data_IF_012069264509
#
_entry.id   IF_012069264509
#
_cell.length_a   1.000
_cell.length_b   1.000
_cell.length_c   1.000
_cell.angle_alpha   90.00
_cell.angle_beta   90.00
_cell.angle_gamma   90.00
#
_symmetry.space_group_name_H-M   'P 1'
#
loop_
_entity.id
_entity.type
_entity.pdbx_description
1 polymer ?
#
# COMPACT_ATOMS: atom_id res chain seq x y z
N UNK A 1 -43.19 -11.09 -17.29
CA UNK A 1 -41.76 -10.24 -17.33
C UNK A 1 -40.79 -10.88 -17.85
N UNK A 2 -39.71 -10.31 -18.98
CA UNK A 2 -38.85 -10.98 -19.83
C UNK A 2 -37.64 -11.03 -18.58
N UNK A 3 -36.70 -11.89 -18.37
CA UNK A 3 -35.83 -12.05 -17.50
C UNK A 3 -35.23 -10.55 -17.09
N UNK A 4 -34.44 -9.70 -18.29
CA UNK A 4 -34.09 -8.33 -18.61
C UNK A 4 -34.72 -7.37 -17.46
N UNK A 5 -36.02 -7.73 -17.91
CA UNK A 5 -37.00 -6.58 -17.27
C UNK A 5 -37.41 -7.20 -16.06
N UNK A 6 -36.72 -8.03 -15.18
CA UNK A 6 -36.82 -8.65 -13.87
C UNK A 6 -35.51 -8.05 -13.05
N UNK A 7 -34.10 -8.13 -13.76
CA UNK A 7 -33.30 -7.34 -13.44
C UNK A 7 -33.36 -6.18 -13.32
N UNK A 8 -33.72 -5.83 -14.34
CA UNK A 8 -34.12 -3.94 -14.26
C UNK A 8 -34.56 -3.37 -13.04
N UNK A 9 -35.42 -4.21 -12.77
CA UNK A 9 -36.75 -3.59 -11.58
C UNK A 9 -36.14 -3.99 -10.41
N UNK A 10 -35.35 -5.06 -9.86
CA UNK A 10 -34.14 -5.33 -9.25
C UNK A 10 -33.31 -4.09 -8.92
N UNK A 11 -32.70 -3.48 -9.91
CA UNK A 11 -31.75 -3.03 -10.24
C UNK A 11 -32.32 -1.00 -9.90
N UNK A 12 -33.44 -0.81 -10.23
CA UNK A 12 -34.61 0.40 -9.72
C UNK A 12 -34.63 0.74 -8.04
N UNK A 13 -34.54 -1.34 -7.72
CA UNK A 13 -35.20 -1.33 -5.91
C UNK A 13 -33.99 -0.31 -5.30
N UNK A 14 -33.14 -1.28 -5.89
CA UNK A 14 -31.65 -1.31 -4.95
C UNK A 14 -31.03 0.23 -4.94
N UNK A 15 -31.36 0.98 -6.40
CA UNK A 15 -30.93 2.03 -6.20
C UNK A 15 -31.72 2.97 -5.22
N UNK A 16 -33.60 2.93 -5.29
CA UNK A 16 -34.08 3.18 -4.22
C UNK A 16 -33.66 3.15 -2.88
N UNK A 17 -33.26 2.20 -2.46
CA UNK A 17 -32.84 1.53 -0.85
C UNK A 17 -31.54 2.38 -0.59
N UNK A 18 -30.44 2.50 -2.02
CA UNK A 18 -28.93 3.03 -2.00
C UNK A 18 -29.45 4.75 -1.65
N UNK A 19 -30.27 5.46 -2.19
CA UNK A 19 -30.49 6.99 -2.17
C UNK A 19 -31.47 6.72 -0.86
N UNK A 20 -32.02 5.88 -0.09
CA UNK A 20 -32.89 6.30 1.23
C UNK A 20 -31.86 5.74 2.54
N UNK A 21 -30.68 5.45 2.14
CA UNK A 21 -30.24 5.18 3.23
C UNK A 21 -28.75 5.28 2.87
N UNK A 22 -28.46 7.10 3.50
CA UNK A 22 -26.83 7.45 4.05
C UNK A 22 -25.98 6.60 4.40
N UNK A 23 -26.24 5.19 5.02
CA UNK A 23 -25.16 4.38 5.09
C UNK A 23 -24.05 4.32 3.82
N UNK A 24 -25.44 3.54 2.99
CA UNK A 24 -24.34 3.59 1.95
C UNK A 24 -23.84 4.26 1.02
N UNK A 25 -24.08 5.65 0.97
CA UNK A 25 -22.94 6.51 0.48
C UNK A 25 -22.23 6.48 1.26
N UNK A 26 -22.43 7.08 2.41
CA UNK A 26 -21.38 6.86 3.64
C UNK A 26 -20.55 5.68 3.47
N UNK A 27 -20.45 4.83 3.58
CA UNK A 27 -20.12 3.71 3.60
C UNK A 27 -18.91 2.79 2.31
N UNK A 28 -19.73 3.54 1.70
CA UNK A 28 -19.04 3.60 0.33
C UNK A 28 -18.29 4.56 -0.51
N UNK A 29 -18.49 5.89 -0.58
CA UNK A 29 -18.23 6.72 -1.53
C UNK A 29 -17.16 7.98 -0.62
N UNK A 30 -18.16 8.07 1.06
CA UNK A 30 -17.73 8.92 1.66
C UNK A 30 -16.28 7.96 2.17
N UNK A 31 -16.05 7.28 2.90
CA UNK A 31 -14.80 5.95 3.21
C UNK A 31 -13.71 5.94 2.14
N UNK A 32 -14.25 5.97 0.79
CA UNK A 32 -13.46 6.44 0.29
C UNK A 32 -12.59 7.52 -0.62
N UNK A 33 -13.34 8.79 -0.53
CA UNK A 33 -12.72 9.77 -0.91
C UNK A 33 -12.26 10.56 0.19
N UNK A 34 -12.79 9.79 1.92
CA UNK A 34 -11.68 10.67 2.77
C UNK A 34 -10.30 9.69 2.85
N UNK A 35 -10.34 8.58 2.58
CA UNK A 35 -9.04 8.00 2.52
C UNK A 35 -8.17 8.30 1.49
N UNK A 36 -9.08 8.54 -0.01
CA UNK A 36 -8.12 9.31 -0.75
C UNK A 36 -7.24 9.94 -0.62
N UNK A 37 -8.45 11.24 -0.33
CA UNK A 37 -7.74 12.73 0.18
C UNK A 37 -6.78 12.61 1.65
N UNK A 38 -6.87 11.84 2.15
CA UNK A 38 -6.13 11.78 3.99
C UNK A 38 -4.90 10.92 3.40
N UNK A 39 -4.70 9.67 2.31
CA UNK A 39 -3.14 9.18 1.86
C UNK A 39 -2.68 10.06 1.55
N UNK A 40 -2.96 10.59 -0.07
CA UNK A 40 -2.69 11.46 -0.87
C UNK A 40 -2.37 12.53 -0.13
N UNK A 41 -2.92 13.14 0.42
CA UNK A 41 -2.40 14.80 0.97
C UNK A 41 -1.49 14.14 2.16
N UNK A 42 -1.34 13.27 3.05
CA UNK A 42 -0.46 12.55 4.10
C UNK A 42 1.04 12.30 3.84
N UNK A 43 0.71 12.07 2.09
CA UNK A 43 1.88 11.44 1.42
C UNK A 43 2.59 12.13 0.49
N UNK A 44 1.77 13.67 0.59
CA UNK A 44 2.66 14.67 -0.48
C UNK A 44 3.83 14.39 -0.63
N UNK A 45 4.35 14.99 0.15
CA UNK A 45 6.12 15.23 0.24
C UNK A 45 6.69 13.70 -0.16
N UNK A 46 6.58 12.71 -0.57
CA UNK A 46 6.79 11.38 -1.28
C UNK A 46 7.73 10.83 -0.34
N UNK A 47 8.54 11.17 0.55
CA UNK A 47 9.43 10.91 1.45
C UNK A 47 9.37 11.60 3.23
N UNK A 48 9.36 10.78 4.41
CA UNK A 48 9.27 11.64 5.38
C UNK A 48 10.32 12.79 5.56
N UNK A 49 10.05 13.91 5.10
CA UNK A 49 10.90 15.50 5.46
C UNK A 49 11.56 15.20 6.77
N UNK A 50 12.65 15.85 7.63
CA UNK A 50 13.03 16.65 8.62
C UNK A 50 12.63 15.33 9.89
N UNK A 51 12.87 14.09 9.38
CA UNK A 51 13.54 13.00 10.08
C UNK A 51 14.46 13.69 11.57
N UNK A 52 14.28 13.79 12.47
CA UNK A 52 15.17 14.55 13.82
C UNK A 52 16.30 13.13 14.50
N UNK A 53 17.60 13.59 13.90
CA UNK A 53 18.74 12.96 14.48
C UNK A 53 19.18 13.67 15.71
N UNK A 54 19.29 12.97 16.35
CA UNK A 54 20.60 13.43 17.45
C UNK A 54 21.80 13.50 17.11
N UNK A 55 22.63 14.60 17.34
CA UNK A 55 23.80 14.40 17.19
C UNK A 55 24.71 14.65 18.98
N UNK A 56 25.00 13.94 19.20
CA UNK A 56 26.22 14.15 20.50
C UNK A 56 27.37 14.58 19.70
N UNK A 57 28.04 15.97 19.63
CA UNK A 57 29.62 16.11 19.34
C UNK A 57 30.04 16.26 20.39
N UNK A 58 31.49 15.24 21.00
CA UNK A 58 32.43 15.82 21.58
C UNK A 58 33.79 16.15 21.13
N UNK A 59 33.63 16.14 19.99
CA UNK A 59 35.09 17.31 19.44
C UNK A 59 34.91 18.56 19.70
N UNK A 60 33.87 18.93 19.18
CA UNK A 60 33.82 20.60 18.79
C UNK A 60 34.56 20.89 18.01
N UNK A 61 35.21 20.00 17.21
CA UNK A 61 36.17 21.17 15.94
C UNK A 61 35.56 21.47 15.05
N UNK A 62 36.54 22.07 13.93
CA UNK A 62 35.50 22.40 12.62
C UNK A 62 35.43 21.07 11.67
N UNK A 63 36.18 20.08 11.51
CA UNK A 63 35.02 19.00 11.05
C UNK A 63 34.05 18.64 11.44
N UNK A 64 34.17 17.85 12.65
CA UNK A 64 32.54 17.85 13.65
C UNK A 64 31.49 18.68 12.93
N UNK A 65 31.80 19.98 13.25
CA UNK A 65 30.92 21.21 13.27
C UNK A 65 30.44 20.98 11.27
N UNK A 66 31.45 20.63 10.45
CA UNK A 66 31.28 20.33 9.47
C UNK A 66 30.26 19.23 8.53
N UNK A 67 30.50 18.49 9.51
CA UNK A 67 29.81 17.00 9.68
C UNK A 67 28.47 16.93 10.05
N UNK A 68 28.46 17.88 10.75
CA UNK A 68 26.82 18.35 11.25
C UNK A 68 26.10 18.82 10.55
N UNK A 69 26.66 19.63 9.63
CA UNK A 69 26.02 21.12 9.22
C UNK A 69 25.45 19.90 7.60
N UNK A 70 26.57 19.36 7.09
CA UNK A 70 26.40 18.36 5.89
C UNK A 70 25.39 17.50 6.18
N UNK A 71 25.13 16.99 7.50
CA UNK A 71 24.11 16.15 8.00
C UNK A 71 22.79 16.33 7.93
N UNK A 72 22.49 17.86 8.34
CA UNK A 72 21.80 18.52 8.39
C UNK A 72 20.87 19.34 7.05
N UNK A 73 22.24 18.94 6.10
CA UNK A 73 21.72 19.58 4.69
C UNK A 73 21.00 18.83 4.34
N UNK A 74 21.06 17.66 4.40
CA UNK A 74 20.53 15.96 3.89
C UNK A 74 18.96 16.24 3.69
N UNK A 75 18.54 15.68 2.72
CA UNK A 75 17.17 15.72 2.29
C UNK A 75 16.23 14.94 3.63
N UNK A 76 16.53 14.36 4.33
CA UNK A 76 15.55 13.48 5.34
C UNK A 76 16.16 13.59 6.94
N UNK A 77 17.26 14.65 7.20
CA UNK A 77 17.77 14.47 8.39
C UNK A 77 17.60 16.00 8.71
N UNK A 78 17.29 16.17 10.30
CA UNK A 78 17.20 16.96 10.28
C UNK A 78 17.52 16.89 12.17
N UNK A 79 19.27 17.98 12.25
CA UNK A 79 19.91 17.37 13.29
C UNK A 79 19.72 18.17 14.49
N UNK A 80 19.32 17.41 15.54
CA UNK A 80 19.15 18.04 16.85
C UNK A 80 20.49 17.28 17.98
N UNK A 81 20.73 19.03 18.10
CA UNK A 81 22.16 18.32 19.37
C UNK A 81 21.71 18.72 20.65
N UNK A 82 22.42 16.87 21.32
CA UNK A 82 22.52 16.85 22.97
C UNK A 82 23.86 17.09 23.46
N UNK A 83 23.89 17.35 24.61
CA UNK A 83 25.19 17.56 25.41
C UNK A 83 25.58 16.13 26.32
N UNK A 84 24.79 14.66 26.18
CA UNK A 84 25.21 13.74 26.50
C UNK A 84 24.33 12.60 25.72
N UNK A 85 24.98 11.15 25.60
CA UNK A 85 24.50 10.90 25.07
C UNK A 85 23.24 9.83 26.04
N UNK A 86 23.08 10.24 27.15
CA UNK A 86 22.06 9.73 27.88
C UNK A 86 20.47 10.58 27.76
N UNK A 87 20.77 11.80 27.72
CA UNK A 87 19.99 12.60 26.83
C UNK A 87 19.06 12.32 25.86
N UNK A 88 20.23 11.89 24.53
CA UNK A 88 19.48 11.41 23.19
C UNK A 88 19.20 9.97 23.09
N UNK A 89 19.90 9.03 23.96
CA UNK A 89 19.35 7.82 23.97
C UNK A 89 17.38 7.89 24.68
N UNK A 90 16.98 8.62 24.90
CA UNK A 90 15.96 9.03 26.67
C UNK A 90 15.07 9.71 25.00
N UNK A 91 15.22 10.21 24.36
CA UNK A 91 14.62 10.81 23.41
C UNK A 91 14.28 10.04 22.27
N UNK A 92 15.40 9.26 22.10
CA UNK A 92 15.65 7.78 21.39
C UNK A 92 14.49 6.81 21.06
N UNK A 93 14.18 6.66 22.65
CA UNK A 93 13.15 5.59 23.44
C UNK A 93 12.38 6.09 23.78
N UNK A 94 11.72 7.73 23.78
CA UNK A 94 10.49 7.92 23.91
C UNK A 94 9.83 8.15 22.25
N UNK A 95 10.81 7.77 21.00
CA UNK A 95 10.24 7.92 19.92
C UNK A 95 10.31 9.42 19.40
N UNK A 96 11.00 10.80 19.68
CA UNK A 96 11.14 11.71 19.53
C UNK A 96 12.76 11.87 18.20
N UNK A 97 13.21 11.28 18.36
CA UNK A 97 14.70 11.07 17.67
C UNK A 97 14.47 9.49 16.72
N UNK A 98 15.03 9.66 15.33
CA UNK A 98 14.72 8.13 14.73
C UNK A 98 16.54 6.83 14.92
N UNK A 99 16.98 8.33 15.43
CA UNK A 99 18.95 8.00 15.77
C UNK A 99 19.80 8.59 16.04
N UNK A 100 20.67 8.10 16.38
CA UNK A 100 21.83 8.95 17.69
C UNK A 100 23.25 8.98 16.17
N UNK A 101 23.75 9.87 16.63
CA UNK A 101 25.17 9.98 16.19
C UNK A 101 26.14 10.37 17.02
N UNK A 102 27.22 9.73 17.58
CA UNK A 102 28.21 10.63 18.58
C UNK A 102 29.09 10.18 17.90
N UNK A 103 29.86 11.58 17.79
CA UNK A 103 31.01 12.17 17.53
C UNK A 103 32.51 12.27 18.45
N UNK A 104 33.11 11.00 18.34
CA UNK A 104 34.44 10.68 19.74
C UNK A 104 35.26 12.34 19.93
N UNK A 105 35.74 12.61 20.83
CA UNK A 105 36.40 13.56 21.29
C UNK A 105 38.07 13.21 20.41
N UNK A 106 38.39 14.17 19.95
CA UNK A 106 39.61 14.01 19.23
C UNK A 106 39.48 13.15 18.13
N UNK A 107 38.60 13.78 17.24
CA UNK A 107 38.12 13.07 16.32
C UNK A 107 39.02 13.92 14.94
N UNK A 108 39.09 14.99 15.02
CA UNK A 108 39.94 15.81 14.05
C UNK A 108 41.32 15.38 14.17
N UNK A 109 41.95 15.27 15.03
CA UNK A 109 43.49 15.31 15.67
C UNK A 109 43.80 13.55 15.66
N UNK A 110 42.74 12.83 15.17
CA UNK A 110 43.21 12.04 14.73
C UNK A 110 43.30 11.51 13.16
N UNK A 111 41.95 12.21 12.32
CA UNK A 111 42.25 12.43 11.09
C UNK A 111 43.30 12.77 10.78
N UNK A 112 43.44 14.06 11.33
CA UNK A 112 45.43 14.48 10.65
C UNK A 112 46.35 13.58 11.36
N UNK A 113 46.23 12.99 12.29
CA UNK A 113 47.10 11.81 12.34
C UNK A 113 47.66 10.48 11.44
N UNK A 114 46.48 10.52 10.76
CA UNK A 114 45.92 9.39 9.52
C UNK A 114 45.54 8.38 10.28
N UNK A 115 45.00 8.66 11.24
CA UNK A 115 44.15 7.44 12.24
C UNK A 115 42.97 7.54 12.11
N UNK A 116 41.89 6.16 12.42
CA UNK A 116 41.01 5.87 11.79
C UNK A 116 40.04 6.41 13.26
N UNK A 117 39.22 7.41 13.48
CA UNK A 117 38.18 7.47 14.32
C UNK A 117 37.05 6.93 14.17
N UNK A 118 36.03 6.52 15.03
CA UNK A 118 34.99 5.62 15.16
C UNK A 118 34.12 6.57 15.64
N UNK A 119 33.01 7.61 14.01
CA UNK A 119 31.45 7.77 14.56
C UNK A 119 30.83 6.70 15.03
N UNK A 120 30.01 6.66 15.93
CA UNK A 120 28.87 6.06 16.24
C UNK A 120 27.82 6.01 15.78
N UNK A 121 26.98 5.11 15.26
CA UNK A 121 25.25 5.31 15.37
C UNK A 121 24.56 4.59 15.68
N UNK A 122 23.59 4.86 16.33
CA UNK A 122 22.79 3.82 17.03
C UNK A 122 21.13 4.55 16.13
N UNK A 123 20.88 3.55 15.71
CA UNK A 123 19.66 3.54 14.92
C UNK A 123 18.45 2.64 15.95
N UNK A 124 16.86 3.82 15.60
CA UNK A 124 16.13 2.90 16.20
C UNK A 124 14.96 1.77 15.09
N UNK A 125 15.04 0.60 15.73
CA UNK A 125 14.67 -0.60 14.41
C UNK A 125 13.38 -0.49 14.08
N UNK A 126 12.70 -0.05 15.59
CA UNK A 126 11.24 -0.34 15.48
C UNK A 126 10.07 0.77 14.46
N UNK A 127 11.11 1.68 14.52
CA UNK A 127 10.59 2.70 12.96
C UNK A 127 11.20 2.42 11.99
N UNK A 128 10.87 1.11 11.19
CA UNK A 128 11.34 0.34 10.13
C UNK A 128 12.42 1.55 9.32
N UNK A 129 10.62 2.36 8.73
CA UNK A 129 10.77 3.40 7.34
C UNK A 129 12.08 4.52 8.00
N UNK A 130 11.87 5.05 8.98
CA UNK A 130 12.49 6.16 9.18
C UNK A 130 14.17 6.02 9.75
N UNK A 131 14.26 4.72 10.36
CA UNK A 131 14.98 4.39 10.79
C UNK A 131 15.99 3.81 9.32
N UNK A 132 15.95 3.01 8.83
CA UNK A 132 16.52 2.65 7.70
C UNK A 132 16.58 3.99 6.48
N UNK A 133 16.01 4.87 6.31
CA UNK A 133 16.28 5.85 5.72
C UNK A 133 17.20 6.45 6.30
N UNK A 134 17.77 7.14 7.59
CA UNK A 134 18.41 7.98 8.61
C UNK A 134 19.73 7.13 8.59
N UNK A 135 20.02 6.00 8.60
CA UNK A 135 20.61 4.97 8.14
C UNK A 135 21.46 5.05 7.26
N UNK A 136 20.54 4.85 5.81
CA UNK A 136 21.09 4.76 4.32
C UNK A 136 21.66 6.65 4.07
N UNK A 137 21.17 7.87 4.40
CA UNK A 137 21.68 9.17 5.02
C UNK A 137 23.00 8.80 5.55
N UNK A 138 23.01 8.77 7.08
CA UNK A 138 24.66 8.83 7.20
C UNK A 138 25.15 7.64 6.89
N UNK A 139 25.48 6.39 6.34
CA UNK A 139 26.34 5.97 5.63
C UNK A 139 26.60 6.51 4.38
N UNK A 140 25.50 7.37 3.68
CA UNK A 140 25.91 7.84 2.08
C UNK A 140 26.98 9.20 3.10
N UNK A 141 26.84 9.73 3.69
CA UNK A 141 27.28 11.11 4.69
C UNK A 141 28.81 10.43 4.98
N UNK A 142 28.95 9.40 5.84
CA UNK A 142 30.30 9.03 6.01
C UNK A 142 31.01 8.53 4.78
N UNK A 143 30.64 8.18 3.66
CA UNK A 143 30.79 7.76 2.76
C UNK A 143 31.83 8.90 1.69
N UNK A 144 30.86 10.38 1.40
CA UNK A 144 31.53 11.15 1.02
C UNK A 144 32.31 11.78 1.76
N UNK A 145 32.45 11.68 3.32
CA UNK A 145 33.35 12.37 4.01
C UNK A 145 34.60 12.22 3.71
N UNK A 146 34.68 10.61 3.95
CA UNK A 146 35.51 9.46 3.55
C UNK A 146 36.32 9.82 2.13
N UNK A 147 35.94 9.84 1.42
CA UNK A 147 36.21 10.24 0.06
C UNK A 147 36.69 11.27 -0.24
N UNK A 148 35.99 12.35 0.43
CA UNK A 148 36.65 14.11 0.48
C UNK A 148 38.02 13.87 1.03
N UNK A 149 38.08 13.16 2.30
CA UNK A 149 39.51 13.59 2.98
C UNK A 149 40.75 12.59 2.18
N UNK A 150 40.22 11.23 1.73
CA UNK A 150 41.13 10.74 1.20
C UNK A 150 41.49 11.48 -0.19
N UNK A 151 41.15 12.27 -0.79
CA UNK A 151 40.75 13.22 -1.91
C UNK A 151 42.02 14.32 -1.78
N UNK A 152 41.68 14.86 -0.53
CA UNK A 152 42.62 15.90 -0.24
C UNK A 152 43.71 15.40 -0.01
N UNK A 153 44.21 14.31 0.60
CA UNK A 153 45.12 13.60 1.02
C UNK A 153 45.88 13.15 0.04
N UNK A 154 45.74 12.65 -1.17
CA UNK A 154 46.58 12.09 -2.09
C UNK A 154 46.78 13.06 -3.31
N UNK A 155 46.02 14.27 -3.30
CA UNK A 155 46.39 15.28 -3.95
C UNK A 155 47.41 16.05 -3.64
N UNK A 156 47.61 16.47 -1.92
CA UNK A 156 48.70 16.29 -1.41
C UNK A 156 50.03 15.87 -1.73
N UNK A 157 49.86 14.33 -1.50
CA UNK A 157 50.72 13.35 -2.21
C UNK A 157 51.12 13.72 -4.00
N UNK A 158 50.17 14.66 -4.37
CA UNK A 158 51.24 14.84 -6.16
C UNK A 158 50.06 14.14 -6.80
N UNK A 159 49.45 13.09 -6.09
CA UNK A 159 48.00 12.56 -7.70
C UNK A 159 47.57 13.18 -8.00
N UNK A 160 47.06 12.98 -9.75
CA UNK A 160 45.77 13.52 -10.55
C UNK A 160 44.54 13.15 -9.97
N UNK A 161 43.33 13.68 -10.22
CA UNK A 161 42.12 13.60 -10.45
C UNK A 161 41.89 12.50 -10.59
N UNK A 162 42.38 11.70 -12.01
CA UNK A 162 42.16 10.16 -12.83
C UNK A 162 42.73 9.20 -11.54
N UNK A 163 43.43 9.58 -11.14
CA UNK A 163 44.53 8.26 -10.27
C UNK A 163 43.74 8.65 -9.10
N UNK A 164 43.36 9.47 -8.19
CA UNK A 164 42.69 9.58 -7.51
C UNK A 164 41.58 8.87 -7.17
N UNK A 165 40.19 9.23 -8.34
CA UNK A 165 39.18 8.61 -8.32
C UNK A 165 39.71 7.28 -8.81
N UNK A 166 39.96 6.37 -9.41
CA UNK A 166 40.80 4.70 -9.18
C UNK A 166 41.08 4.14 -8.45
N UNK A 167 41.81 5.11 -7.03
CA UNK A 167 42.05 4.58 -5.91
C UNK A 167 41.30 5.00 -5.10
N UNK A 168 40.21 5.78 -4.56
CA UNK A 168 39.51 5.69 -3.81
C UNK A 168 37.68 5.03 -4.16
N UNK A 169 37.74 4.96 -5.77
CA UNK A 169 36.51 4.10 -5.95
C UNK A 169 37.37 2.84 -7.07
N UNK A 170 37.83 1.93 -6.54
CA UNK A 170 38.52 0.90 -7.64
C UNK A 170 37.18 -0.03 -8.63
N UNK A 171 36.10 0.42 -7.51
CA UNK A 171 34.77 -0.17 -8.46
C UNK A 171 33.62 0.89 -8.79
N UNK A 172 33.52 1.50 -9.70
CA UNK A 172 32.01 2.12 -9.92
C UNK A 172 31.16 1.45 -10.28
N UNK A 173 29.96 1.70 -9.37
CA UNK A 173 28.64 0.97 -9.69
C UNK A 173 27.82 1.71 -10.08
N UNK A 174 27.17 1.31 -11.59
CA UNK A 174 26.32 1.71 -12.37
C UNK A 174 24.98 1.22 -11.82
N UNK A 175 24.46 1.91 -11.22
CA UNK A 175 23.05 1.50 -10.68
C UNK A 175 21.49 2.22 -11.53
N UNK A 176 20.83 1.90 -12.29
CA UNK A 176 19.21 1.34 -12.92
C UNK A 176 18.16 1.54 -11.76
N UNK A 177 17.24 2.57 -10.96
CA UNK A 177 16.22 2.07 -10.59
C UNK A 177 15.20 2.00 -11.65
N UNK A 178 14.67 1.02 -11.37
CA UNK A 178 13.23 0.76 -12.50
C UNK A 178 11.97 1.20 -10.99
N UNK A 179 11.06 1.37 -11.90
CA UNK A 179 9.76 2.22 -11.58
C UNK A 179 9.81 3.56 -10.62
N UNK A 180 10.07 3.37 -9.49
CA UNK A 180 10.11 4.06 -8.66
C UNK A 180 11.50 4.97 -8.89
N UNK A 181 11.65 5.50 -9.46
CA UNK A 181 13.02 6.52 -9.72
C UNK A 181 13.39 7.34 -8.42
N UNK A 182 12.43 7.88 -7.81
CA UNK A 182 12.49 9.25 -7.00
C UNK A 182 12.45 8.24 -5.95
N UNK A 183 12.28 7.43 -5.60
CA UNK A 183 11.73 6.74 -4.73
C UNK A 183 10.21 7.15 -3.42
N UNK A 184 10.11 8.03 -4.49
CA UNK A 184 8.54 8.79 -3.84
C UNK A 184 7.75 7.27 -2.88
N UNK A 185 7.48 7.73 -1.93
CA UNK A 185 6.75 7.06 -0.97
C UNK A 185 5.16 7.12 -1.33
N UNK A 186 4.69 7.76 -1.97
CA UNK A 186 3.72 7.71 -2.35
C UNK A 186 3.25 7.04 -3.25
N UNK A 187 4.36 7.10 -4.81
CA UNK A 187 4.23 6.41 -5.72
C UNK A 187 4.08 4.79 -5.45
N UNK A 188 4.51 4.19 -4.23
CA UNK A 188 4.78 3.45 -3.83
C UNK A 188 3.35 2.73 -3.01
N UNK A 189 3.31 3.64 -2.03
CA UNK A 189 2.19 3.22 -1.48
C UNK A 189 0.61 3.28 -1.93
N UNK A 190 0.61 4.80 -2.39
CA UNK A 190 -1.10 4.84 -3.08
C UNK A 190 -1.79 4.29 -4.11
N UNK A 191 -0.77 3.34 -5.24
CA UNK A 191 -0.62 2.89 -6.19
C UNK A 191 -1.72 1.23 -5.81
N UNK A 192 -1.47 1.11 -4.79
CA UNK A 192 -1.92 0.09 -4.12
C UNK A 192 -2.92 0.09 -2.48
N UNK A 193 -2.79 0.73 -1.81
CA UNK A 193 -3.68 1.48 -0.76
C UNK A 193 -5.01 2.02 -1.40
N UNK A 194 -5.60 2.38 -1.77
CA UNK A 194 -6.18 2.86 -2.79
C UNK A 194 -7.13 1.80 -3.35
N UNK A 195 -6.51 0.91 -4.45
CA UNK A 195 -7.45 -0.16 -4.60
C UNK A 195 -7.44 -1.42 -3.64
N UNK A 196 -6.93 -1.66 -2.47
CA UNK A 196 -7.17 -2.35 -1.50
C UNK A 196 -8.18 -1.79 -0.43
N UNK A 197 -8.26 -0.62 -0.61
CA UNK A 197 -9.88 -0.01 0.55
C UNK A 197 -11.05 0.06 -0.90
N UNK A 198 -10.81 0.09 -1.53
CA UNK A 198 -11.82 -0.19 -2.69
C UNK A 198 -12.24 -1.73 -2.25
N UNK A 199 -11.20 -2.73 -3.02
CA UNK A 199 -11.42 -4.13 -2.63
C UNK A 199 -12.44 -4.36 -1.06
N UNK A 200 -11.85 -4.00 0.07
CA UNK A 200 -12.10 -4.13 1.04
C UNK A 200 -13.78 -3.71 1.27
N UNK A 201 -14.03 -2.37 0.47
CA UNK A 201 -15.61 -1.62 0.83
C UNK A 201 -16.29 -2.66 -0.42
N UNK A 202 -16.09 -3.22 -1.65
CA UNK A 202 -16.97 -3.52 -2.13
C UNK A 202 -17.00 -5.14 -1.74
N UNK A 203 -16.07 -5.41 -0.95
CA UNK A 203 -16.66 -7.27 -0.04
C UNK A 203 -17.46 -6.87 0.87
N UNK A 204 -17.25 -5.73 1.84
CA UNK A 204 -17.79 -5.24 2.81
C UNK A 204 -19.99 -4.86 2.74
N UNK A 205 -19.77 -3.80 1.27
CA UNK A 205 -21.02 -3.29 1.27
C UNK A 205 -21.64 -4.10 0.52
N UNK A 206 -21.16 -5.35 -0.19
CA UNK A 206 -21.94 -6.27 -0.77
C UNK A 206 -22.28 -6.97 0.14
N UNK A 207 -21.56 -7.99 1.15
CA UNK A 207 -22.31 -8.29 2.72
C UNK A 207 -23.10 -8.01 3.15
N UNK A 208 -23.33 -6.85 3.30
CA UNK A 208 -23.84 -5.83 3.82
C UNK A 208 -25.28 -5.34 2.75
N UNK A 209 -25.39 -5.50 1.78
CA UNK A 209 -26.52 -5.50 0.94
C UNK A 209 -27.27 -6.26 1.01
N UNK A 210 -26.30 -7.61 0.73
CA UNK A 210 -27.37 -9.11 0.63
C UNK A 210 -27.91 -9.63 1.97
N UNK A 211 -26.90 -9.11 3.28
CA UNK A 211 -27.55 -9.45 4.61
C UNK A 211 -28.62 -8.75 5.28
N UNK A 212 -28.59 -6.79 4.64
CA UNK A 212 -29.50 -6.30 5.01
C UNK A 212 -30.93 -7.04 4.36
N UNK A 213 -31.65 -7.33 3.30
CA UNK A 213 -32.31 -8.50 3.16
C UNK A 213 -33.19 -9.45 3.99
N UNK A 214 -31.91 -9.88 4.70
CA UNK A 214 -32.53 -10.69 5.79
C UNK A 214 -32.56 -10.34 7.41
N UNK A 215 -31.78 -9.29 7.48
CA UNK A 215 -32.12 -8.51 8.73
C UNK A 215 -33.33 -8.19 8.70
N UNK A 216 -33.67 -7.19 7.31
CA UNK A 216 -34.53 -6.21 7.53
C UNK A 216 -36.26 -6.85 7.09
N UNK A 217 -36.02 -8.61 7.23
CA UNK A 217 -37.51 -9.39 6.51
C UNK A 217 -37.85 -9.29 4.99
N UNK A 218 -36.72 -8.51 4.11
CA UNK A 218 -37.13 -8.20 2.67
C UNK A 218 -37.06 -8.82 1.42
N UNK A 219 -36.23 -10.11 1.91
CA UNK A 219 -35.83 -11.03 0.87
C UNK A 219 -36.68 -11.46 0.39
N UNK A 220 -38.54 -11.82 0.95
CA UNK A 220 -39.14 -12.07 -0.22
C UNK A 220 -39.90 -11.56 -0.85
N UNK A 221 -40.15 -10.27 -0.51
CA UNK A 221 -39.93 -9.25 -1.51
C UNK A 221 -39.33 -9.32 -2.82
N UNK A 222 -37.58 -9.08 -2.46
CA UNK A 222 -36.43 -9.54 -3.53
C UNK A 222 -37.31 -10.53 -4.15
N UNK A 223 -37.14 -11.67 -3.85
CA UNK A 223 -37.37 -12.92 -4.68
C UNK A 223 -38.83 -12.79 -5.44
N UNK A 224 -39.28 -12.16 -4.86
CA UNK A 224 -40.72 -12.01 -5.96
C UNK A 224 -40.58 -11.21 -7.07
N UNK A 225 -39.88 -10.20 -6.63
CA UNK A 225 -39.26 -9.13 -7.24
C UNK A 225 -38.29 -9.45 -8.51
N UNK A 226 -38.28 -10.70 -8.61
CA UNK A 226 -36.50 -11.12 -9.18
C UNK A 226 -36.97 -12.36 -9.70
N UNK A 227 -38.86 -13.00 -9.87
CA UNK A 227 -39.52 -14.07 -10.64
C UNK A 227 -38.99 -15.55 -9.61
N UNK A 228 -38.84 -15.45 -8.31
CA UNK A 228 -38.02 -16.34 -7.15
C UNK A 228 -36.67 -16.96 -7.90
N UNK A 229 -36.18 -16.21 -8.85
CA UNK A 229 -34.51 -16.28 -9.40
C UNK A 229 -33.50 -15.72 -8.64
N UNK A 230 -32.86 -16.31 -7.46
CA UNK A 230 -31.64 -15.77 -6.84
C UNK A 230 -30.72 -15.71 -7.87
N UNK A 231 -30.54 -15.67 -8.85
CA UNK A 231 -29.24 -15.50 -10.19
C UNK A 231 -29.98 -13.97 -10.73
N UNK A 232 -30.97 -13.86 -10.63
CA UNK A 232 -31.85 -12.91 -11.44
C UNK A 232 -31.62 -11.29 -10.50
N UNK A 233 -32.09 -12.02 -9.03
CA UNK A 233 -31.66 -11.06 -7.68
C UNK A 233 -30.29 -10.44 -7.52
N UNK A 234 -29.43 -11.50 -7.95
CA UNK A 234 -27.95 -11.32 -7.78
C UNK A 234 -27.38 -9.95 -8.49
N UNK A 235 -27.79 -10.67 -9.86
CA UNK A 235 -27.64 -9.58 -11.23
C UNK A 235 -28.01 -8.66 -11.21
N UNK A 236 -29.40 -8.43 -11.00
CA UNK A 236 -29.58 -7.00 -10.53
C UNK A 236 -29.39 -5.83 -9.47
N UNK A 237 -29.01 -6.41 -8.38
CA UNK A 237 -28.05 -5.68 -7.35
C UNK A 237 -26.70 -5.87 -7.41
N UNK A 238 -25.92 -6.75 -8.44
CA UNK A 238 -24.38 -6.54 -9.11
C UNK A 238 -24.73 -5.47 -9.98
N UNK A 239 -25.53 -5.44 -10.90
CA UNK A 239 -25.46 -4.17 -11.93
C UNK A 239 -25.18 -2.86 -11.15
N UNK A 240 -26.24 -2.68 -10.07
CA UNK A 240 -26.00 -1.52 -9.45
C UNK A 240 -24.67 -1.09 -8.91
N UNK A 241 -24.20 -2.04 -7.77
CA UNK A 241 -23.17 -1.74 -7.24
C UNK A 241 -21.53 -2.23 -8.17
N UNK A 242 -21.66 -2.94 -8.94
CA UNK A 242 -20.27 -2.93 -9.95
C UNK A 242 -19.98 -1.69 -10.73
N UNK A 243 -21.25 -0.84 -10.99
CA UNK A 243 -21.40 -0.08 -11.68
C UNK A 243 -20.68 1.10 -11.11
N UNK A 244 -21.40 1.42 -10.04
CA UNK A 244 -20.87 2.61 -8.98
C UNK A 244 -19.34 2.42 -8.96
N UNK A 245 -19.06 0.98 -8.32
CA UNK A 245 -17.78 0.35 -7.95
C UNK A 245 -16.41 1.01 -9.19
N UNK A 246 -16.69 0.72 -10.39
CA UNK A 246 -16.29 0.69 -11.84
C UNK A 246 -16.33 2.47 -11.69
N UNK A 247 -17.48 3.06 -11.35
CA UNK A 247 -16.99 4.68 -11.45
C UNK A 247 -16.43 5.10 -10.67
N UNK A 248 -15.95 4.60 -9.18
CA UNK A 248 -14.83 5.01 -8.21
C UNK A 248 -13.59 4.34 -8.29
N UNK A 249 -13.44 3.67 -8.87
CA UNK A 249 -12.04 2.82 -9.84
C UNK A 249 -11.66 3.44 -10.77
N UNK A 250 -12.60 3.93 -11.51
CA UNK A 250 -11.97 4.77 -12.83
C UNK A 250 -11.52 6.29 -12.31
N UNK A 251 -12.51 7.35 -11.35
CA UNK A 251 -11.71 8.23 -10.75
C UNK A 251 -10.45 7.93 -9.87
N UNK A 252 -10.30 6.80 -9.52
CA UNK A 252 -8.90 6.11 -8.49
C UNK A 252 -7.61 6.70 -9.84
N UNK A 253 -7.94 5.82 -10.75
CA UNK A 253 -7.03 5.31 -11.75
C UNK A 253 -6.85 6.94 -12.52
N UNK A 254 -8.27 7.38 -12.59
CA UNK A 254 -7.83 9.05 -13.16
C UNK A 254 -7.26 9.95 -12.24
N UNK A 255 -7.19 9.85 -11.15
CA UNK A 255 -6.58 10.83 -9.46
C UNK A 255 -5.27 10.16 -9.88
N UNK A 256 -4.50 9.06 -9.98
CA UNK A 256 -3.57 8.89 -9.71
C UNK A 256 -2.43 9.19 -10.65
N UNK A 257 -3.00 8.41 -11.99
CA UNK A 257 -2.30 8.74 -13.12
C UNK A 257 -2.62 9.90 -14.40
N UNK A 258 -3.51 10.28 -14.30
CA UNK A 258 -3.58 11.55 -14.93
C UNK A 258 -3.60 12.93 -14.27
N UNK A 259 -4.35 13.38 -13.51
CA UNK A 259 -4.21 14.17 -12.18
C UNK A 259 -2.76 14.48 -11.80
N UNK A 260 -2.44 13.46 -10.62
CA UNK A 260 -0.97 13.22 -10.02
C UNK A 260 -0.21 12.68 -10.79
N UNK A 261 -0.31 12.84 -11.87
CA UNK A 261 0.92 11.97 -12.96
C UNK A 261 1.76 10.86 -12.13
N UNK A 262 0.91 10.19 -11.57
CA UNK A 262 2.19 8.82 -11.39
C UNK A 262 2.76 8.26 -12.14
N UNK A 263 3.99 7.68 -12.28
CA UNK A 263 4.97 7.57 -13.22
C UNK A 263 4.25 5.99 -13.77
N UNK A 264 3.70 5.39 -14.95
CA UNK A 264 3.34 4.44 -15.38
C UNK A 264 4.40 4.07 -16.95
N UNK A 265 4.71 2.66 -16.75
CA UNK A 265 5.41 2.67 -18.42
C UNK A 265 4.53 1.29 -18.80
N UNK A 266 3.24 1.31 -18.57
CA UNK A 266 2.23 0.41 -19.51
C UNK A 266 1.08 1.36 -19.70
N UNK A 267 0.16 0.96 -19.95
CA UNK A 267 -1.44 1.19 -20.54
C UNK A 267 -2.02 1.94 -19.19
N UNK A 268 -2.70 3.30 -18.99
CA UNK A 268 -3.66 3.42 -18.24
C UNK A 268 -5.20 2.12 -18.58
N UNK A 269 -5.51 2.30 -19.56
CA UNK A 269 -6.61 1.58 -20.41
C UNK A 269 -6.32 0.18 -19.20
N UNK A 270 -5.32 -0.35 -19.86
CA UNK A 270 -5.06 -1.95 -18.85
C UNK A 270 -4.92 -1.83 -17.30
N UNK A 271 -5.29 -1.17 -16.36
CA UNK A 271 -5.59 -0.38 -15.24
C UNK A 271 -6.92 -0.56 -15.34
N UNK A 272 -7.54 -0.14 -16.03
CA UNK A 272 -8.96 0.33 -16.29
C UNK A 272 -9.40 -1.62 -15.93
N UNK A 273 -8.95 -2.17 -16.90
CA UNK A 273 -9.42 -3.33 -17.59
C UNK A 273 -8.82 -4.54 -16.00
N UNK A 274 -7.78 -4.55 -14.99
CA UNK A 274 -7.29 -4.80 -13.85
C UNK A 274 -8.44 -4.52 -12.89
N UNK A 275 -8.44 -2.89 -12.16
CA UNK A 275 -9.53 -2.58 -11.31
C UNK A 275 -11.07 -3.02 -11.59
N UNK A 276 -11.47 -3.51 -12.53
CA UNK A 276 -12.57 -3.82 -13.20
C UNK A 276 -12.96 -5.37 -12.81
N UNK A 277 -11.79 -6.02 -13.15
CA UNK A 277 -11.97 -7.59 -12.88
C UNK A 277 -11.79 -7.83 -11.38
N UNK A 278 -10.95 -6.82 -10.92
CA UNK A 278 -10.79 -7.09 -9.34
C UNK A 278 -12.19 -6.23 -8.41
N UNK A 279 -12.95 -5.64 -8.88
CA UNK A 279 -14.19 -5.35 -8.07
C UNK A 279 -15.03 -6.67 -8.77
N UNK A 280 -15.16 -7.31 -9.68
CA UNK A 280 -15.94 -8.34 -10.23
C UNK A 280 -15.61 -9.93 -9.07
N UNK A 281 -14.36 -9.98 -9.00
CA UNK A 281 -13.71 -11.19 -7.94
C UNK A 281 -14.13 -10.58 -6.49
N UNK A 282 -13.69 -8.95 -6.00
CA UNK A 282 -14.43 -9.08 -5.37
C UNK A 282 -15.96 -8.94 -4.40
N UNK A 283 -16.86 -8.65 -5.32
CA UNK A 283 -17.69 -8.90 -5.27
C UNK A 283 -18.31 -10.53 -5.30
N UNK A 284 -17.96 -11.48 -6.18
CA UNK A 284 -17.68 -12.38 -5.97
C UNK A 284 -17.43 -13.28 -5.06
N UNK A 285 -15.91 -12.87 -3.87
CA UNK A 285 -16.07 -13.28 -2.29
C UNK A 285 -17.24 -12.37 -1.40
N UNK A 286 -17.43 -11.44 -1.70
CA UNK A 286 -18.63 -10.54 -0.99
C UNK A 286 -20.12 -11.63 -0.81
N UNK A 287 -20.15 -12.01 -1.88
CA UNK A 287 -21.95 -13.16 -2.03
C UNK A 287 -20.65 -14.68 -1.52
N UNK A 288 -20.38 -15.12 -1.77
CA UNK A 288 -19.60 -16.14 -1.45
C UNK A 288 -19.34 -16.24 0.46
N UNK A 289 -19.04 -15.18 1.18
CA UNK A 289 -19.21 -15.12 2.40
C UNK A 289 -20.28 -14.77 2.93
N UNK A 290 -21.07 -14.50 2.22
CA UNK A 290 -22.73 -14.24 2.90
C UNK A 290 -23.80 -15.71 2.72
N UNK A 291 -23.18 -16.08 1.59
CA UNK A 291 -23.83 -17.58 1.39
C UNK A 291 -23.07 -18.65 2.19
N UNK A 292 -22.06 -18.76 2.76
CA UNK A 292 -21.58 -19.79 3.76
C UNK A 292 -22.28 -19.12 5.08
N UNK A 293 -22.17 -17.63 5.53
CA UNK A 293 -22.47 -17.60 6.66
C UNK A 293 -23.66 -16.41 6.44
N UNK A 294 -24.99 -16.57 6.57
CA UNK A 294 -26.46 -15.59 6.19
C UNK A 294 -26.52 -15.01 7.53
N UNK A 295 -25.80 -15.10 8.09
CA UNK A 295 -25.76 -13.94 9.53
C UNK A 295 -24.63 -12.86 9.36
N UNK A 296 -25.64 -11.74 9.33
CA UNK A 296 -24.82 -10.22 8.31
C UNK A 296 -23.58 -9.59 9.47
N UNK A 297 -23.82 -9.92 11.02
CA UNK A 297 -22.86 -9.45 11.46
C UNK A 297 -21.72 -10.30 11.59
N UNK A 298 -21.28 -11.83 11.17
CA UNK A 298 -20.26 -12.55 11.50
C UNK A 298 -19.89 -12.40 9.92
N UNK A 299 -20.62 -11.94 8.91
CA UNK A 299 -20.08 -12.29 7.07
C UNK A 299 -19.50 -11.12 7.28
N UNK A 300 -19.72 -9.54 7.94
CA UNK A 300 -19.07 -8.65 8.28
C UNK A 300 -17.53 -8.47 8.07
N UNK A 301 -17.79 -9.33 9.79
CA UNK A 301 -16.60 -9.60 10.41
C UNK A 301 -15.35 -10.22 9.75
N UNK A 302 -16.04 -11.38 9.13
CA UNK A 302 -15.28 -12.59 8.37
C UNK A 302 -14.64 -11.83 7.33
N UNK A 303 -15.59 -10.81 6.11
CA UNK A 303 -14.74 -10.08 5.31
C UNK A 303 -14.17 -8.89 5.46
N UNK A 304 -13.82 -8.18 6.37
CA UNK A 304 -13.12 -7.33 7.04
C UNK A 304 -11.43 -8.40 7.37
N UNK A 305 -11.90 -9.39 7.91
CA UNK A 305 -10.10 -10.09 8.43
C UNK A 305 -10.01 -10.62 6.95
N UNK A 306 -10.57 -11.14 5.83
CA UNK A 306 -10.27 -11.58 4.60
C UNK A 306 -9.70 -10.45 3.79
N UNK A 307 -10.22 -9.29 3.57
CA UNK A 307 -9.40 -8.48 3.13
C UNK A 307 -7.96 -7.96 3.40
N UNK A 308 -7.82 -7.51 4.89
CA UNK A 308 -7.07 -7.51 5.70
C UNK A 308 -5.67 -8.55 5.66
N UNK A 309 -6.16 -9.58 5.83
CA UNK A 309 -5.12 -10.88 5.26
C UNK A 309 -5.02 -10.74 3.95
N UNK A 310 -5.87 -10.57 2.74
CA UNK A 310 -5.31 -10.51 1.36
C UNK A 310 -4.72 -9.09 1.40
N UNK A 311 -4.52 -8.20 2.24
CA UNK A 311 -3.77 -6.53 2.04
C UNK A 311 -2.21 -7.40 2.43
N UNK A 312 -2.17 -8.07 3.25
CA UNK A 312 -1.16 -8.05 3.68
C UNK A 312 -0.17 -9.45 3.23
N UNK A 313 -0.95 -10.42 2.59
CA UNK A 313 -0.68 -11.17 1.62
C UNK A 313 -0.48 -11.48 0.19
N UNK A 314 -0.39 -9.55 -0.08
CA UNK A 314 -0.22 -9.31 -1.23
C UNK A 314 0.57 -9.52 -2.39
N UNK A 315 1.62 -9.41 -1.42
CA UNK A 315 3.06 -9.34 -2.49
C UNK A 315 3.82 -7.46 -1.99
N UNK A 316 3.08 -6.77 -1.51
CA UNK A 316 3.61 -5.43 -1.34
C UNK A 316 3.83 -5.05 -0.14
N UNK A 317 3.79 -5.68 0.91
CA UNK A 317 4.78 -5.53 2.10
C UNK A 317 6.00 -6.46 2.45
N UNK A 318 5.76 -7.59 1.90
CA UNK A 318 7.13 -8.55 1.86
C UNK A 318 6.23 -9.54 0.31
N UNK A 319 7.73 -9.18 -0.46
CA UNK A 319 7.91 -10.16 -1.36
C UNK A 319 7.79 -11.82 -1.43
N UNK A 320 6.51 -12.31 -2.53
CA UNK A 320 6.13 -13.60 -2.15
C UNK A 320 7.11 -14.71 -2.17
N UNK A 321 7.88 -14.51 -2.90
CA UNK A 321 9.52 -15.60 -3.05
C UNK A 321 9.98 -15.47 -1.58
N UNK A 322 9.48 -14.60 -0.55
CA UNK A 322 10.45 -14.84 0.78
C UNK A 322 9.01 -15.55 1.88
N UNK A 323 8.28 -15.59 1.34
CA UNK A 323 7.18 -16.45 1.92
C UNK A 323 7.33 -17.82 1.77
N UNK A 324 6.99 -18.80 2.86
CA UNK A 324 7.45 -20.20 2.82
C UNK A 324 5.90 -20.58 1.68
N UNK A 325 6.32 -21.52 0.92
CA UNK A 325 5.47 -21.96 -0.02
C UNK A 325 3.77 -22.48 0.16
N UNK A 326 3.51 -22.55 1.84
CA UNK A 326 2.21 -22.87 2.36
C UNK A 326 1.29 -21.66 2.01
N UNK A 327 2.02 -20.45 2.29
CA UNK A 327 1.51 -19.07 2.60
C UNK A 327 1.19 -17.95 0.70
N UNK A 328 2.25 -18.65 0.60
CA UNK A 328 1.92 -18.60 -1.12
C UNK A 328 0.90 -19.00 -1.75
N UNK A 329 0.62 -20.05 -1.32
CA UNK A 329 -0.64 -20.71 -1.45
C UNK A 329 -1.92 -20.32 -0.99
N UNK A 330 -1.80 -19.61 0.43
CA UNK A 330 -2.95 -19.18 0.49
C UNK A 330 -3.15 -17.44 -0.19
N UNK A 331 -2.12 -17.05 0.00
CA UNK A 331 -2.23 -15.50 -0.56
C UNK A 331 -2.55 -15.41 -2.12
N UNK A 332 -2.74 -16.52 -3.43
CA UNK A 332 -3.05 -16.81 -4.18
C UNK A 332 -4.61 -16.73 -4.00
N UNK A 333 -5.23 -17.36 -2.91
CA UNK A 333 -7.37 -16.91 -2.40
C UNK A 333 -7.29 -15.44 -2.26
N UNK A 334 -6.31 -14.41 -2.60
CA UNK A 334 -7.16 -13.06 -2.26
C UNK A 334 -6.94 -12.03 -3.95
N UNK A 335 -7.97 -11.98 -4.24
CA UNK A 335 -8.27 -10.85 -5.64
C UNK A 335 -7.33 -9.75 -5.19
N UNK A 336 -6.93 -8.79 -4.15
CA UNK A 336 -5.71 -7.44 -4.34
C UNK A 336 -4.41 -8.37 -4.33
N UNK A 337 -3.88 -9.18 -4.69
CA UNK A 337 -2.54 -10.12 -4.82
C UNK A 337 -2.77 -9.82 -6.32
N UNK A 338 -3.55 -10.73 -7.00
CA UNK A 338 -3.66 -10.78 -8.18
C UNK A 338 -3.43 -9.44 -9.52
N UNK A 339 -4.30 -8.03 -8.50
CA UNK A 339 -4.52 -6.97 -9.20
C UNK A 339 -2.84 -6.29 -8.79
N UNK A 340 -2.76 -6.53 -7.61
CA UNK A 340 -1.11 -6.06 -7.09
C UNK A 340 -0.16 -6.54 -8.15
N UNK A 341 -0.01 -7.53 -8.72
CA UNK A 341 0.60 -8.33 -9.25
C UNK A 341 0.43 -7.80 -10.83
N UNK A 342 -0.96 -7.97 -11.51
CA UNK A 342 -1.06 -7.20 -12.72
C UNK A 342 -0.30 -5.51 -12.81
N UNK A 343 -1.13 -4.64 -11.86
CA UNK A 343 -0.15 -3.69 -11.11
C UNK A 343 1.35 -3.42 -11.51
N UNK A 344 2.26 -4.22 -11.04
CA UNK A 344 3.60 -4.57 -10.71
C UNK A 344 3.73 -4.34 -12.27
N UNK A 345 3.74 -5.74 -13.13
CA UNK A 345 3.57 -5.62 -14.47
C UNK A 345 3.51 -4.60 -15.48
N UNK A 346 2.05 -4.24 -15.14
CA UNK A 346 1.99 -3.21 -15.99
C UNK A 346 2.45 -1.72 -16.04
N UNK A 347 2.73 -1.47 -14.73
CA UNK A 347 2.69 -0.16 -14.80
C UNK A 347 4.36 -0.01 -14.32
N UNK A 348 5.27 -0.83 -12.99
CA UNK A 348 6.48 -0.75 -12.97
C UNK A 348 7.12 -1.39 -13.96
N UNK A 349 6.98 -2.35 -14.52
CA UNK A 349 7.60 -2.86 -15.73
C UNK A 349 7.33 -2.23 -17.65
N UNK A 350 5.76 -2.23 -17.83
CA UNK A 350 5.27 -2.16 -18.79
C UNK A 350 5.07 -3.26 -19.85
N UNK A 351 5.20 -4.98 -18.78
CA UNK A 351 5.31 -5.54 -19.82
C UNK A 351 4.19 -6.81 -20.71
N UNK A 352 3.25 -5.34 -20.44
CA UNK A 352 1.99 -5.63 -21.99
C UNK A 352 1.38 -7.33 -21.11
N UNK A 353 0.65 -7.70 -22.17
CA UNK A 353 0.44 -8.81 -22.16
C UNK A 353 0.40 -10.39 -21.58
N UNK A 354 1.82 -10.25 -22.51
CA UNK A 354 2.52 -11.44 -21.98
C UNK A 354 2.78 -11.56 -20.40
N UNK A 355 3.30 -10.34 -20.02
CA UNK A 355 3.51 -10.28 -18.25
C UNK A 355 2.02 -10.73 -17.28
N UNK A 356 0.97 -10.04 -17.32
CA UNK A 356 -0.05 -10.46 -16.57
C UNK A 356 -1.26 -10.87 -16.93
N UNK A 357 -1.75 -11.74 -17.98
CA UNK A 357 -2.34 -12.69 -18.69
C UNK A 357 -3.02 -13.60 -17.50
N UNK A 358 -1.86 -14.76 -16.97
CA UNK A 358 -2.01 -15.29 -15.86
C UNK A 358 -3.02 -14.59 -14.31
N UNK A 359 -2.58 -13.44 -14.08
CA UNK A 359 -3.51 -12.60 -13.28
C UNK A 359 -4.63 -12.07 -13.68
N UNK A 360 -5.32 -12.31 -14.80
CA UNK A 360 -6.41 -11.68 -15.43
C UNK A 360 -7.38 -13.50 -15.31
N UNK A 361 -6.29 -14.55 -15.55
CA UNK A 361 -7.24 -15.57 -15.46
C UNK A 361 -7.67 -15.97 -14.07
N UNK A 362 -6.71 -15.99 -13.18
CA UNK A 362 -6.65 -15.97 -11.71
C UNK A 362 -8.08 -15.17 -11.64
N UNK A 363 -8.10 -13.91 -11.62
CA UNK A 363 -9.33 -12.86 -11.31
C UNK A 363 -10.33 -13.33 -11.71
N UNK A 364 -10.78 -13.72 -13.33
CA UNK A 364 -11.89 -14.35 -13.55
C UNK A 364 -12.50 -15.68 -12.57
N UNK A 365 -11.35 -16.62 -12.36
CA UNK A 365 -11.45 -17.83 -11.30
C UNK A 365 -12.56 -17.46 -10.32
N UNK A 366 -12.33 -16.33 -9.64
CA UNK A 366 -13.20 -15.67 -8.86
C UNK A 366 -14.67 -16.06 -8.98
N UNK A 367 -14.74 -15.41 -10.36
CA UNK A 367 -16.16 -15.51 -10.48
C UNK A 367 -17.13 -16.75 -10.59
N UNK A 368 -16.67 -17.72 -10.20
CA UNK A 368 -17.41 -18.94 -10.29
C UNK A 368 -16.80 -19.33 -8.28
N UNK A 369 -16.89 -18.83 -7.67
CA UNK A 369 -16.64 -19.01 -6.37
C UNK A 369 -18.24 -19.05 -5.86
N UNK A 370 -18.84 -18.16 -5.94
CA UNK A 370 -20.62 -18.04 -5.74
C UNK A 370 -21.18 -19.05 -6.46
N UNK A 371 -20.94 -19.95 -6.87
CA UNK A 371 -21.32 -20.73 -7.59
C UNK A 371 -22.01 -22.27 -6.31
N UNK A 372 -20.31 -21.87 -6.01
CA UNK A 372 -20.59 -23.35 -4.73
C UNK A 372 -21.96 -23.30 -3.76
N UNK A 373 -22.43 -21.65 -2.78
CA UNK A 373 -23.49 -21.52 -1.99
C UNK A 373 -24.32 -21.03 -2.45
N UNK A 374 -25.06 -20.97 -3.92
CA UNK A 374 -26.21 -20.21 -3.90
C UNK A 374 -27.31 -20.70 -3.76
N UNK A 375 -27.44 -22.18 -2.89
CA UNK A 375 -28.58 -22.69 -2.86
C UNK A 375 -28.43 -22.88 -1.50
N UNK A 376 -27.49 -22.47 -0.57
CA UNK A 376 -27.93 -21.75 0.87
C UNK A 376 -28.46 -20.37 0.99
N UNK A 377 -27.88 -19.39 0.18
CA UNK A 377 -28.28 -17.82 0.19
C UNK A 377 -30.48 -18.43 -0.19
N UNK A 378 -30.25 -19.12 -1.31
CA UNK A 378 -31.58 -19.47 -1.48
C UNK A 378 -32.64 -19.92 -0.62
N UNK A 379 -32.37 -20.87 0.01
CA UNK A 379 -32.50 -21.15 1.19
C UNK A 379 -32.72 -19.90 2.58
N UNK A 380 -32.25 -19.98 2.33
CA UNK A 380 -32.18 -18.76 3.87
C UNK A 380 -32.95 -17.40 3.34
N UNK A 381 -33.00 -16.69 1.92
CA UNK A 381 -33.91 -15.63 1.47
C UNK A 381 -35.42 -16.44 1.81
N UNK A 382 -35.61 -17.33 1.27
CA UNK A 382 -36.76 -17.98 1.00
C UNK A 382 -37.62 -18.32 2.74
N UNK A 383 -36.86 -18.84 3.36
CA UNK A 383 -37.07 -19.20 4.67
C UNK A 383 -37.13 -17.99 5.07
N UNK A 384 -36.33 -16.64 5.72
CA UNK A 384 -36.06 -15.70 6.13
C UNK A 384 -35.86 -16.06 7.57
N UNK A 385 -34.77 -16.91 7.42
CA UNK A 385 -33.86 -17.73 8.58
C UNK A 385 -32.88 -16.52 8.97
N UNK A 386 -33.61 -15.59 10.05
CA UNK A 386 -32.10 -14.46 10.36
C UNK A 386 -32.43 -15.12 12.11
N UNK A 387 -31.31 -15.85 12.52
CA UNK A 387 -31.31 -16.08 14.20
C UNK A 387 -31.73 -14.94 14.80
N UNK A 388 -32.74 -15.07 15.73
CA UNK A 388 -33.37 -14.30 17.10
C UNK A 388 -31.97 -13.92 17.98
N UNK A 389 -31.78 -12.87 17.46
CA UNK A 389 -30.90 -12.18 18.71
C UNK A 389 -31.90 -12.44 20.15
#
# INVERSE_FOLDING_TARGET
MNNWQRILSVARRELRIIRNRPLYFMGSIGVIAFCAIFFLTFLDHGLPDDIPIGVVDEDYSTTSRNFCQQLDATQLGKVVHYNSFSSAREDMTSGKIAAVCVIPEGMNEDIQAFRQPKITFYVNGLYFVSGALAWKDLLTMVNLTNGAVQREVLRAKGYNDAQIMGMIRPIDIDTHQIGNVTTNYNYYLSGILLPGILEMIVILVLIYSLGAELKFGTSRHLMDTSGHSLVTALMGKLLVWTLAFAAIGFVIIMLLYHWLHFPINGSIFNMFIAMFLMIFASEAIGIFIIEMLPVPRLALSVGALYSVLGFSLSGFTLPLEAMPPYIQGLAAMFPIRHYYLFYVQEVIFGAGFAGWWREVIYLLIFLFVPLIGLNRLKKAYIHQNFPKE
#
